data_IF_504595640244
#
_entry.id   IF_504595640244
#
_cell.length_a   1.000
_cell.length_b   1.000
_cell.length_c   1.000
_cell.angle_alpha   90.00
_cell.angle_beta   90.00
_cell.angle_gamma   90.00
#
_symmetry.space_group_name_H-M   'P 1'
#
loop_
_entity.id
_entity.type
_entity.pdbx_description
1 polymer ?
#
# COMPACT_ATOMS: atom_id res chain seq x y z
N UNK A 1 -36.34 -6.02 -4.65
CA UNK A 1 -35.03 -6.13 -4.37
C UNK A 1 -35.01 -6.57 -2.94
N UNK A 2 -34.41 -7.66 -2.63
CA UNK A 2 -34.15 -8.28 -1.93
C UNK A 2 -33.35 -8.10 -0.70
N UNK A 3 -32.62 -8.46 0.73
CA UNK A 3 -32.70 -8.20 1.72
C UNK A 3 -30.89 -8.17 1.36
N UNK A 4 -30.69 -8.88 0.23
CA UNK A 4 -28.85 -9.15 -0.86
C UNK A 4 -28.56 -7.89 -1.83
N UNK A 5 -30.04 -7.17 -2.08
CA UNK A 5 -29.66 -5.99 -3.17
C UNK A 5 -30.04 -6.68 -4.69
N UNK A 6 -30.14 -8.56 -4.61
CA UNK A 6 -30.43 -8.51 -5.52
C UNK A 6 -32.08 -8.46 -5.94
N UNK A 7 -32.02 -7.89 -7.43
CA UNK A 7 -33.44 -7.42 -8.20
C UNK A 7 -33.65 -8.84 -8.96
N UNK A 8 -35.24 -9.08 -8.65
CA UNK A 8 -35.84 -10.86 -9.24
C UNK A 8 -37.06 -9.67 -9.96
N UNK A 9 -36.89 -10.79 -11.28
CA UNK A 9 -38.07 -10.37 -12.24
C UNK A 9 -39.31 -11.03 -11.95
N UNK A 10 -40.72 -10.69 -11.76
CA UNK A 10 -41.82 -11.64 -12.22
C UNK A 10 -41.98 -11.27 -13.22
N UNK A 11 -42.01 -12.59 -14.27
CA UNK A 11 -42.14 -12.09 -15.97
C UNK A 11 -43.69 -11.67 -16.27
N UNK A 12 -44.48 -12.34 -15.92
CA UNK A 12 -46.07 -12.41 -16.48
C UNK A 12 -46.48 -10.90 -15.33
N UNK A 13 -46.04 -10.49 -14.20
CA UNK A 13 -46.99 -9.46 -13.74
C UNK A 13 -46.31 -8.22 -14.73
N UNK A 14 -44.60 -8.17 -14.71
CA UNK A 14 -44.19 -7.47 -15.81
C UNK A 14 -44.97 -7.01 -17.37
N UNK A 15 -45.00 -8.36 -18.17
CA UNK A 15 -45.52 -8.27 -19.24
C UNK A 15 -47.10 -7.78 -19.01
N UNK A 16 -47.79 -8.23 -18.13
CA UNK A 16 -49.21 -7.61 -18.21
C UNK A 16 -49.15 -6.20 -17.55
N UNK A 17 -48.15 -5.60 -16.87
CA UNK A 17 -47.52 -3.79 -16.62
C UNK A 17 -47.45 -3.49 -18.08
N UNK A 18 -46.47 -4.27 -19.26
CA UNK A 18 -46.06 -3.18 -20.44
C UNK A 18 -47.29 -3.39 -21.01
N UNK A 19 -48.27 -4.57 -20.86
CA UNK A 19 -49.33 -4.59 -21.83
C UNK A 19 -50.13 -3.10 -21.47
N UNK A 20 -50.99 -3.27 -20.64
CA UNK A 20 -51.36 -2.13 -20.03
C UNK A 20 -50.81 -1.03 -19.67
N UNK A 21 -49.39 -0.37 -19.35
CA UNK A 21 -49.47 0.59 -19.35
C UNK A 21 -47.67 0.43 -19.64
N UNK A 22 -47.99 0.96 -21.23
CA UNK A 22 -46.34 0.50 -21.93
C UNK A 22 -45.53 1.78 -21.43
N UNK A 23 -46.07 3.11 -22.04
CA UNK A 23 -45.59 4.38 -21.96
C UNK A 23 -45.23 4.71 -20.58
N UNK A 24 -45.69 4.10 -19.73
CA UNK A 24 -45.00 4.26 -18.08
C UNK A 24 -44.19 3.65 -17.74
N UNK A 25 -44.02 2.15 -17.89
CA UNK A 25 -43.00 1.33 -18.24
C UNK A 25 -41.57 1.96 -18.33
N UNK A 26 -41.94 2.46 -19.81
CA UNK A 26 -40.47 2.77 -20.91
C UNK A 26 -39.87 4.58 -20.33
N UNK A 27 -41.03 5.00 -19.39
CA UNK A 27 -40.97 6.13 -18.91
C UNK A 27 -39.87 5.58 -17.36
N UNK A 28 -40.65 4.99 -16.75
CA UNK A 28 -40.01 4.41 -15.61
C UNK A 28 -38.56 3.83 -15.83
N UNK A 29 -37.94 3.28 -16.78
CA UNK A 29 -36.93 2.58 -17.06
C UNK A 29 -35.96 3.56 -17.44
N UNK A 30 -36.70 4.47 -18.58
CA UNK A 30 -35.48 4.82 -19.54
C UNK A 30 -36.03 6.55 -19.94
N UNK A 31 -36.63 7.16 -18.83
CA UNK A 31 -37.18 8.51 -19.18
C UNK A 31 -36.30 9.09 -17.79
N UNK A 32 -36.26 10.29 -18.38
CA UNK A 32 -35.00 11.42 -18.32
C UNK A 32 -34.67 11.17 -16.64
N UNK A 33 -35.72 11.01 -15.82
CA UNK A 33 -35.58 10.99 -14.32
C UNK A 33 -35.90 9.15 -13.72
N UNK A 34 -35.90 8.16 -14.93
CA UNK A 34 -35.48 6.65 -14.92
C UNK A 34 -34.16 6.12 -14.49
N UNK A 35 -34.76 4.67 -14.33
CA UNK A 35 -33.88 3.68 -13.72
C UNK A 35 -32.55 3.79 -14.23
N UNK A 36 -32.71 3.52 -15.78
CA UNK A 36 -31.39 4.15 -16.23
C UNK A 36 -30.38 5.19 -16.11
N UNK A 37 -30.81 6.16 -16.07
CA UNK A 37 -30.36 7.87 -15.49
C UNK A 37 -29.67 7.76 -14.17
N UNK A 38 -31.02 7.25 -13.38
CA UNK A 38 -30.21 7.28 -11.81
C UNK A 38 -29.32 6.42 -12.08
N UNK A 39 -29.02 5.27 -12.57
CA UNK A 39 -28.06 4.50 -12.19
C UNK A 39 -26.63 4.75 -12.59
N UNK A 40 -26.64 5.44 -13.99
CA UNK A 40 -25.58 6.29 -14.55
C UNK A 40 -25.00 6.97 -14.14
N UNK A 41 -25.98 7.98 -13.38
CA UNK A 41 -25.52 9.49 -12.94
C UNK A 41 -24.74 8.66 -11.17
N UNK A 42 -25.17 7.74 -11.18
CA UNK A 42 -24.34 7.18 -9.43
C UNK A 42 -23.12 6.81 -9.80
N UNK A 43 -23.15 5.76 -11.37
CA UNK A 43 -21.65 5.33 -11.76
C UNK A 43 -20.85 6.59 -11.82
N UNK A 44 -21.37 7.84 -12.56
CA UNK A 44 -20.47 8.60 -13.19
C UNK A 44 -19.61 9.15 -11.91
N UNK A 45 -20.34 9.80 -11.06
CA UNK A 45 -19.72 9.99 -9.66
C UNK A 45 -18.27 9.28 -9.30
N UNK A 46 -18.18 7.76 -9.82
CA UNK A 46 -16.93 6.83 -9.49
C UNK A 46 -16.17 6.61 -10.43
N UNK A 47 -16.91 7.08 -11.44
CA UNK A 47 -16.26 6.43 -13.10
C UNK A 47 -15.63 7.83 -13.87
N UNK A 48 -15.78 9.42 -13.60
CA UNK A 48 -15.79 10.06 -14.34
C UNK A 48 -13.81 10.18 -13.89
N UNK A 49 -13.27 11.10 -14.64
CA UNK A 49 -11.91 11.54 -14.28
C UNK A 49 -12.05 12.27 -13.19
N UNK A 50 -11.28 12.03 -12.06
CA UNK A 50 -10.74 12.83 -11.05
C UNK A 50 -11.80 12.67 -10.13
N UNK A 51 -13.16 11.14 -10.11
CA UNK A 51 -14.06 10.48 -9.59
C UNK A 51 -13.28 9.89 -8.44
N UNK A 52 -13.98 9.12 -7.57
CA UNK A 52 -13.42 8.56 -6.38
C UNK A 52 -12.41 7.60 -6.96
N UNK A 53 -13.00 6.75 -8.10
CA UNK A 53 -12.38 5.62 -8.22
C UNK A 53 -10.69 6.26 -8.25
N UNK A 54 -10.62 7.16 -9.64
CA UNK A 54 -9.57 7.67 -10.00
C UNK A 54 -8.86 8.42 -8.34
N UNK A 55 -9.39 8.88 -7.93
CA UNK A 55 -8.71 9.27 -6.37
C UNK A 55 -8.29 7.90 -5.43
N UNK A 56 -8.99 7.48 -5.59
CA UNK A 56 -8.43 6.30 -5.09
C UNK A 56 -7.20 5.28 -5.67
N UNK A 57 -7.10 5.40 -6.97
CA UNK A 57 -6.26 5.04 -7.60
C UNK A 57 -4.72 5.74 -7.14
N UNK A 58 -4.55 7.24 -7.35
CA UNK A 58 -3.56 7.79 -7.22
C UNK A 58 -3.13 8.33 -5.58
N UNK A 59 -4.05 7.97 -4.83
CA UNK A 59 -3.95 7.93 -3.86
C UNK A 59 -2.90 6.50 -3.22
N UNK A 60 -3.57 5.15 -3.62
CA UNK A 60 -3.09 4.22 -3.54
C UNK A 60 -1.29 3.99 -4.19
N UNK A 61 -1.09 4.80 -5.58
CA UNK A 61 -0.06 5.19 -5.95
C UNK A 61 1.13 5.66 -5.46
N UNK A 62 0.70 6.75 -4.57
CA UNK A 62 1.25 7.87 -4.18
C UNK A 62 1.45 7.18 -2.71
N UNK A 63 1.12 6.51 -2.10
CA UNK A 63 1.51 5.49 -1.20
C UNK A 63 2.63 4.69 -0.98
N UNK A 64 2.43 3.68 -2.78
CA UNK A 64 2.98 3.21 -3.16
C UNK A 64 4.30 3.76 -3.56
N UNK A 65 4.32 4.92 -3.67
CA UNK A 65 5.80 5.56 -3.93
C UNK A 65 6.78 5.99 -2.95
N UNK A 66 5.82 6.22 -2.21
CA UNK A 66 6.84 6.64 -0.27
C UNK A 66 7.19 5.55 0.01
N UNK A 67 6.63 4.51 0.18
CA UNK A 67 6.80 3.27 0.95
C UNK A 67 8.19 2.75 0.04
N UNK A 68 8.16 2.68 -0.97
CA UNK A 68 9.06 2.17 -2.27
C UNK A 68 10.51 3.60 -1.38
N UNK A 69 10.37 4.57 -1.51
CA UNK A 69 11.35 5.49 -1.02
C UNK A 69 11.98 5.20 0.47
N UNK A 70 11.15 4.86 1.38
CA UNK A 70 11.05 4.48 3.00
C UNK A 70 12.39 3.55 2.48
N UNK A 71 11.69 2.57 1.67
CA UNK A 71 12.39 1.11 1.76
C UNK A 71 13.63 1.29 1.24
N UNK A 72 14.13 1.88 -0.34
CA UNK A 72 15.50 2.27 -0.35
C UNK A 72 16.55 3.00 0.61
N UNK A 73 15.85 3.75 1.48
CA UNK A 73 16.63 4.91 2.01
C UNK A 73 17.11 4.49 3.68
N UNK A 74 15.92 3.63 3.96
CA UNK A 74 16.21 2.28 5.23
C UNK A 74 17.23 1.43 4.65
N UNK A 75 17.18 1.10 3.04
CA UNK A 75 18.47 -0.08 2.90
C UNK A 75 19.44 0.56 2.85
N UNK A 76 20.01 1.80 2.22
CA UNK A 76 21.01 2.58 2.21
C UNK A 76 21.31 3.01 4.10
N UNK A 77 20.65 2.78 4.94
CA UNK A 77 20.68 3.14 6.26
C UNK A 77 21.63 2.09 7.12
N UNK A 78 20.98 0.86 6.49
CA UNK A 78 21.55 -0.56 6.89
C UNK A 78 23.02 -0.74 6.44
N UNK A 79 22.90 -0.34 5.29
CA UNK A 79 24.94 -0.40 4.52
C UNK A 79 25.62 0.60 5.12
N UNK A 80 25.07 1.74 5.79
CA UNK A 80 25.99 2.22 6.27
C UNK A 80 25.96 2.19 7.46
N UNK A 81 25.13 1.56 8.48
CA UNK A 81 25.31 0.82 10.26
C UNK A 81 26.17 -0.31 10.04
N UNK A 82 26.33 -1.08 8.84
CA UNK A 82 26.79 -2.22 8.44
C UNK A 82 28.39 -2.02 8.55
N UNK A 83 28.61 -0.51 8.15
CA UNK A 83 30.11 -0.30 7.41
C UNK A 83 30.65 -0.16 9.05
N UNK A 84 29.53 1.14 9.75
CA UNK A 84 30.27 1.25 11.37
C UNK A 84 30.26 0.79 11.42
N UNK A 85 29.65 -0.70 11.56
CA UNK A 85 30.07 -1.58 12.86
C UNK A 85 31.02 -2.64 12.76
N UNK A 86 31.48 -2.64 10.91
CA UNK A 86 33.13 -3.29 10.87
C UNK A 86 34.20 -2.19 11.47
N UNK A 87 33.69 -1.25 11.06
CA UNK A 87 34.85 -0.31 11.50
C UNK A 87 35.27 -0.29 12.32
N UNK A 88 34.02 -0.01 13.69
CA UNK A 88 34.67 -0.18 14.67
C UNK A 88 34.84 -1.64 15.76
N UNK A 89 34.38 -2.74 14.80
CA UNK A 89 35.24 -3.87 15.46
C UNK A 89 36.26 -4.28 15.40
N UNK A 90 37.03 -3.76 13.85
CA UNK A 90 38.15 -4.01 13.40
C UNK A 90 39.54 -2.86 14.57
N UNK A 91 38.62 -1.62 14.87
CA UNK A 91 38.95 -1.10 15.60
C UNK A 91 39.69 -1.88 16.94
N UNK A 92 38.38 -2.16 17.46
CA UNK A 92 38.56 -2.86 18.83
C UNK A 92 39.94 -4.23 18.43
N UNK A 93 39.43 -5.20 17.26
CA UNK A 93 40.96 -5.91 17.10
C UNK A 93 42.55 -5.53 17.14
N UNK A 94 42.47 -3.99 16.70
CA UNK A 94 43.84 -3.66 16.55
C UNK A 94 44.09 -3.29 17.99
N UNK A 95 42.97 -2.55 19.07
CA UNK A 95 43.18 -2.37 20.12
C UNK A 95 43.59 -3.21 21.21
N UNK A 96 43.08 -4.84 20.73
CA UNK A 96 43.06 -5.49 21.32
C UNK A 96 44.38 -6.46 21.43
N UNK A 97 44.95 -6.48 19.94
CA UNK A 97 46.80 -6.81 19.44
C UNK A 97 47.34 -6.06 20.48
N UNK A 98 47.45 -4.83 20.27
CA UNK A 98 47.80 -3.32 20.49
C UNK A 98 48.12 -3.66 22.29
N UNK A 99 47.34 -4.51 23.01
CA UNK A 99 47.20 -4.29 24.11
C UNK A 99 47.75 -5.57 24.92
N UNK A 100 47.81 -6.90 24.09
CA UNK A 100 48.32 -8.49 24.22
C UNK A 100 49.81 -7.88 23.81
N UNK A 101 50.20 -7.31 22.43
CA UNK A 101 52.00 -6.74 22.65
C UNK A 101 52.18 -6.04 24.17
N UNK A 102 51.61 -5.09 24.14
CA UNK A 102 52.03 -4.28 25.26
C UNK A 102 52.00 -5.55 26.68
N UNK A 103 51.14 -6.03 26.63
CA UNK A 103 51.33 -6.77 28.21
C UNK A 103 52.22 -8.04 27.69
N UNK A 104 52.70 -8.65 26.60
CA UNK A 104 53.60 -9.37 26.29
C UNK A 104 55.46 -9.03 26.59
N UNK A 105 54.78 -7.45 26.35
CA UNK A 105 56.46 -6.93 26.41
C UNK A 105 56.73 -6.33 27.80
N UNK A 106 55.59 -6.05 28.54
CA UNK A 106 55.82 -6.28 29.99
C UNK A 106 56.20 -7.18 30.87
N UNK A 107 55.51 -8.58 30.82
CA UNK A 107 56.31 -9.80 30.76
C UNK A 107 57.47 -9.72 30.58
N UNK A 108 58.06 -9.49 29.59
CA UNK A 108 59.76 -9.81 29.08
C UNK A 108 60.58 -9.07 29.76
N UNK A 109 59.83 -7.88 30.14
CA UNK A 109 61.02 -7.26 31.29
C UNK A 109 60.95 -7.45 32.82
N UNK A 110 60.16 -7.94 33.48
CA UNK A 110 59.80 -8.19 34.77
C UNK A 110 60.31 -9.86 34.46
N UNK A 111 60.79 -10.66 33.30
CA UNK A 111 61.67 -12.12 33.57
C UNK A 111 63.06 -11.80 33.87
N UNK A 112 63.60 -9.99 32.55
CA UNK A 112 64.56 -9.70 32.71
C UNK A 112 65.41 -8.74 34.00
N UNK A 113 64.22 -9.10 35.05
CA UNK A 113 64.45 -8.25 36.53
C UNK A 113 64.82 -9.67 37.53
N UNK A 114 65.26 -10.65 36.97
CA UNK A 114 65.63 -11.54 37.65
C UNK A 114 67.04 -12.79 37.29
#
# INVERSE_FOLDING_TARGET
MDNKGKLSLDKEKFGEAVDKNFDQVASLLGGEDGLAAKLTNGLKEYTKSGGLLAQRTDNLNADLRSLSQKQATTNEQLVKYEAALRAQYGSLDALLVKMNNSASALSALQINSY
#
